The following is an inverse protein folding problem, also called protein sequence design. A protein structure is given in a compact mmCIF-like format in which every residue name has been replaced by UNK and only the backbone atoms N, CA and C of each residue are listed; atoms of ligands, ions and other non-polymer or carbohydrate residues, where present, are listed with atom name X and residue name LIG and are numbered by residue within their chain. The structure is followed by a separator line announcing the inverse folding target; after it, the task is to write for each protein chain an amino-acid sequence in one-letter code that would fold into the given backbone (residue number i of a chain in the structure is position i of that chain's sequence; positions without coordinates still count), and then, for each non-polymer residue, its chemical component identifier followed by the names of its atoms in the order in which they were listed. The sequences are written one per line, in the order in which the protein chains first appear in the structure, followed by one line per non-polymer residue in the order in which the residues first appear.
data_IF_310443189704
#
_entry.id   IF_310443189704
#
_cell.length_a   1.000
_cell.length_b   1.000
_cell.length_c   1.000
_cell.angle_alpha   90.00
_cell.angle_beta   90.00
_cell.angle_gamma   90.00
#
_symmetry.space_group_name_H-M   'P 1'
#
loop_
_entity.id
_entity.type
_entity.pdbx_description
1 polymer ?
#
# COMPACT_ATOMS: atom_id res chain seq x y z
N UNK A 1 -11.64 -66.29 42.16
CA UNK A 1 -11.92 -67.50 43.56
C UNK A 1 -9.68 -66.95 44.11
N UNK A 2 -9.64 -66.98 44.84
CA UNK A 2 -10.48 -65.98 45.75
C UNK A 2 -9.25 -65.35 46.78
N UNK A 3 -9.57 -64.53 47.41
CA UNK A 3 -9.54 -63.79 48.73
C UNK A 3 -8.40 -62.19 49.34
N UNK A 4 -9.11 -61.36 49.82
CA UNK A 4 -8.88 -60.51 50.78
C UNK A 4 -8.71 -61.28 51.55
N UNK A 5 -7.81 -60.46 53.09
CA UNK A 5 -8.41 -59.36 53.87
C UNK A 5 -7.27 -58.67 54.53
N UNK A 6 -6.83 -57.27 54.50
CA UNK A 6 -7.28 -56.54 55.50
C UNK A 6 -6.77 -56.53 57.12
N UNK A 7 -6.98 -55.65 57.48
CA UNK A 7 -6.63 -54.64 58.83
C UNK A 7 -5.30 -53.63 59.01
N UNK A 8 -5.49 -52.76 58.92
CA UNK A 8 -6.17 -51.66 60.36
C UNK A 8 -4.92 -51.36 61.37
N UNK A 9 -4.01 -50.52 61.72
CA UNK A 9 -4.21 -50.12 63.22
C UNK A 9 -3.22 -48.39 62.95
N UNK A 10 -4.70 -47.76 63.45
CA UNK A 10 -4.73 -46.86 64.32
C UNK A 10 -3.42 -45.93 65.18
N UNK A 11 -3.09 -45.24 65.04
CA UNK A 11 -2.65 -44.07 66.65
C UNK A 11 -2.78 -43.00 66.86
N UNK A 12 -3.12 -42.52 67.45
CA UNK A 12 -3.68 -41.11 68.35
C UNK A 12 -2.47 -40.44 68.50
N UNK A 13 -2.76 -39.31 68.32
CA UNK A 13 -2.13 -37.66 68.79
C UNK A 13 -1.01 -37.49 69.58
N UNK A 14 -0.65 -36.24 69.54
CA UNK A 14 -0.56 -35.21 70.22
C UNK A 14 -0.14 -33.77 69.67
N UNK A 15 -1.04 -33.20 70.08
CA UNK A 15 -1.43 -31.82 69.86
C UNK A 15 0.17 -30.72 70.81
N UNK A 16 0.59 -29.81 70.03
CA UNK A 16 1.76 -28.67 70.08
C UNK A 16 1.49 -27.53 69.83
N UNK A 17 0.78 -26.61 70.20
CA UNK A 17 -0.12 -25.38 70.15
C UNK A 17 1.76 -24.41 70.64
N UNK A 18 2.42 -23.69 69.11
CA UNK A 18 2.97 -22.56 69.82
C UNK A 18 2.64 -21.42 69.05
N UNK A 19 2.24 -20.39 69.54
CA UNK A 19 2.06 -19.13 68.99
C UNK A 19 3.16 -18.32 67.99
N UNK A 20 2.15 -17.70 67.35
CA UNK A 20 2.38 -16.14 67.04
C UNK A 20 3.70 -15.67 66.37
N UNK A 21 4.10 -15.29 65.02
CA UNK A 21 4.63 -14.17 64.57
C UNK A 21 3.74 -13.79 63.68
N UNK A 22 2.63 -12.27 63.05
CA UNK A 22 2.21 -11.50 62.13
C UNK A 22 3.74 -10.71 62.19
N UNK A 23 4.11 -11.18 60.57
CA UNK A 23 4.62 -10.46 59.79
C UNK A 23 3.79 -9.63 59.02
N UNK A 24 3.79 -8.84 58.82
CA UNK A 24 2.66 -7.91 57.97
C UNK A 24 3.91 -7.87 56.63
N UNK A 25 3.95 -8.29 55.44
CA UNK A 25 4.74 -7.60 54.24
C UNK A 25 3.68 -7.08 53.87
N UNK A 26 3.90 -5.37 53.56
CA UNK A 26 3.06 -4.93 52.80
C UNK A 26 3.96 -5.11 51.06
N UNK A 27 3.13 -5.80 50.41
CA UNK A 27 3.36 -5.91 49.07
C UNK A 27 2.46 -4.47 48.46
N UNK A 28 3.47 -3.72 47.85
CA UNK A 28 3.29 -2.58 47.50
C UNK A 28 3.23 -3.11 45.84
N UNK A 29 1.79 -3.35 45.55
CA UNK A 29 1.76 -3.82 44.38
C UNK A 29 1.90 -2.08 43.45
N UNK A 30 3.01 -2.07 42.22
CA UNK A 30 3.48 -0.81 41.54
C UNK A 30 2.14 -1.05 40.56
N UNK A 31 1.04 -1.17 40.71
CA UNK A 31 0.20 -0.78 39.20
C UNK A 31 1.04 -0.07 37.90
N UNK A 32 1.91 -0.48 37.75
CA UNK A 32 2.53 0.50 36.12
C UNK A 32 1.50 0.01 35.36
N UNK A 33 0.32 1.12 35.53
CA UNK A 33 -0.51 1.96 34.25
C UNK A 33 0.12 2.20 33.11
N UNK A 34 1.03 1.09 32.26
CA UNK A 34 1.59 1.63 31.18
C UNK A 34 0.20 2.06 30.54
N UNK A 35 0.16 3.92 30.18
CA UNK A 35 -1.14 3.64 28.95
C UNK A 35 -0.35 3.26 27.45
N UNK A 36 -0.82 2.14 27.35
CA UNK A 36 -0.80 1.67 25.91
C UNK A 36 -1.68 3.00 25.07
N UNK A 37 -0.83 3.54 24.74
CA UNK A 37 -1.16 4.89 23.61
C UNK A 37 -1.61 3.40 22.47
N UNK A 38 -3.03 3.11 22.22
CA UNK A 38 -3.43 3.14 21.19
C UNK A 38 -2.93 3.85 19.83
N UNK A 39 -2.07 3.70 18.90
CA UNK A 39 -1.92 4.91 18.02
C UNK A 39 -2.98 5.00 17.36
N UNK A 40 -4.03 5.43 17.63
CA UNK A 40 -5.02 5.74 16.50
C UNK A 40 -4.74 5.93 15.49
N UNK A 41 -4.94 5.27 14.66
CA UNK A 41 -4.91 5.35 12.80
C UNK A 41 -5.90 6.62 12.25
N UNK A 42 -4.43 7.82 11.68
CA UNK A 42 -5.31 8.94 11.19
C UNK A 42 -5.28 8.74 9.88
N UNK A 43 -6.46 8.84 9.54
CA UNK A 43 -6.68 8.78 7.80
C UNK A 43 -5.78 10.18 6.86
N UNK A 44 -5.36 11.34 7.93
CA UNK A 44 -4.88 12.20 7.31
C UNK A 44 -4.07 12.30 7.51
N UNK A 45 -2.87 11.42 7.91
CA UNK A 45 -1.47 11.01 8.01
C UNK A 45 -0.65 11.55 6.88
N UNK A 46 -1.03 11.41 5.65
CA UNK A 46 -0.35 11.73 4.62
C UNK A 46 -0.20 12.89 4.18
N UNK A 47 -1.57 13.54 4.69
CA UNK A 47 -1.66 15.08 4.27
C UNK A 47 -1.28 15.76 5.09
N UNK A 48 -0.77 15.42 6.44
CA UNK A 48 -0.29 15.98 7.35
C UNK A 48 1.12 16.20 7.01
N UNK A 49 2.07 14.58 6.28
CA UNK A 49 3.30 14.94 6.55
C UNK A 49 3.53 15.91 4.81
N UNK A 50 2.70 15.91 3.88
CA UNK A 50 2.92 16.66 2.81
C UNK A 50 2.39 18.55 3.28
N UNK A 51 1.61 18.02 3.79
CA UNK A 51 0.67 19.82 3.82
C UNK A 51 1.30 20.17 4.83
N UNK A 52 1.95 20.09 6.13
CA UNK A 52 2.59 20.47 7.27
C UNK A 52 3.83 20.24 7.54
N UNK A 53 4.45 19.59 6.98
CA UNK A 53 5.62 19.48 6.65
C UNK A 53 6.84 19.69 5.53
N UNK A 54 6.36 18.66 4.29
CA UNK A 54 7.13 18.41 3.14
C UNK A 54 7.25 19.80 2.41
N UNK A 55 6.20 20.25 2.28
CA UNK A 55 5.87 21.65 1.41
C UNK A 55 6.29 22.86 2.15
N UNK A 56 6.19 23.00 3.15
CA UNK A 56 6.97 24.29 3.84
C UNK A 56 8.07 24.28 4.30
N UNK A 57 8.55 23.13 4.35
CA UNK A 57 9.98 22.78 4.52
C UNK A 57 10.94 23.18 3.42
N UNK A 58 9.96 22.55 2.32
CA UNK A 58 10.93 23.06 0.70
C UNK A 58 10.74 24.30 0.23
N UNK A 59 9.51 25.19 0.73
CA UNK A 59 9.28 26.43 0.54
C UNK A 59 10.23 27.41 1.56
N UNK A 60 10.51 26.75 2.58
CA UNK A 60 10.94 27.63 3.59
C UNK A 60 12.22 27.94 3.43
N UNK A 61 12.78 26.18 3.80
CA UNK A 61 14.03 26.00 3.77
C UNK A 61 14.71 25.50 2.71
N UNK A 62 14.50 25.33 1.14
CA UNK A 62 14.95 24.56 0.49
C UNK A 62 15.09 23.35 0.60
N UNK A 63 14.43 22.31 1.91
CA UNK A 63 14.81 20.99 2.16
C UNK A 63 13.58 20.45 2.45
N UNK A 64 12.94 19.71 1.30
CA UNK A 64 11.74 18.74 1.28
C UNK A 64 11.11 18.15 2.35
N UNK A 65 12.05 17.26 3.35
CA UNK A 65 12.15 16.74 4.68
C UNK A 65 10.91 16.58 4.83
N UNK A 66 10.19 15.51 5.61
CA UNK A 66 11.01 14.38 5.62
C UNK A 66 10.72 13.28 3.65
N UNK A 67 9.81 14.66 3.04
CA UNK A 67 9.98 13.85 1.48
C UNK A 67 11.12 14.19 0.83
N UNK A 68 11.28 13.54 -0.29
CA UNK A 68 12.35 13.10 -1.31
C UNK A 68 12.63 14.03 -1.97
N UNK A 69 11.34 14.94 -2.01
CA UNK A 69 11.14 15.83 -3.33
C UNK A 69 9.86 16.62 -2.89
N UNK A 70 9.75 17.60 -3.18
CA UNK A 70 8.23 18.50 -3.48
C UNK A 70 8.59 19.37 -5.10
N UNK A 71 7.85 18.76 -5.56
CA UNK A 71 7.77 19.58 -7.01
C UNK A 71 6.33 20.36 -6.92
N UNK A 72 6.46 22.16 -7.09
CA UNK A 72 5.56 22.87 -6.71
C UNK A 72 5.05 23.51 -8.20
N UNK A 73 5.80 23.25 -9.41
CA UNK A 73 5.18 23.19 -10.54
C UNK A 73 3.97 22.14 -10.65
N UNK A 74 4.24 20.88 -10.66
CA UNK A 74 3.52 19.70 -10.78
C UNK A 74 2.65 19.08 -9.53
N UNK A 75 2.58 20.08 -8.64
CA UNK A 75 1.77 19.99 -7.23
C UNK A 75 1.66 18.39 -6.79
N UNK A 76 3.02 18.21 -6.46
CA UNK A 76 2.88 16.67 -6.21
C UNK A 76 4.48 17.11 -5.16
N UNK A 77 4.65 16.15 -4.05
CA UNK A 77 5.80 15.73 -3.53
C UNK A 77 5.48 13.70 -3.40
N UNK A 78 7.18 13.27 -3.46
CA UNK A 78 7.05 12.04 -2.97
C UNK A 78 8.11 11.78 -1.93
N UNK A 79 7.40 10.75 -1.34
CA UNK A 79 8.13 10.51 -0.06
C UNK A 79 8.08 8.66 0.07
N UNK A 80 9.23 8.32 0.34
CA UNK A 80 9.76 6.88 0.44
C UNK A 80 8.66 6.46 1.68
N UNK A 81 7.87 5.40 1.60
CA UNK A 81 7.29 4.97 2.22
C UNK A 81 7.52 4.42 3.60
N UNK A 82 7.12 3.79 4.50
CA UNK A 82 7.60 3.36 5.60
C UNK A 82 7.61 1.77 5.23
N UNK A 83 6.63 1.21 4.84
CA UNK A 83 6.64 0.18 4.30
C UNK A 83 7.40 -0.34 2.90
N UNK A 84 8.03 -1.48 3.23
CA UNK A 84 8.84 -2.11 1.62
C UNK A 84 10.25 -1.54 1.79
N UNK A 85 11.06 -2.09 0.77
CA UNK A 85 12.14 -1.84 0.71
C UNK A 85 12.56 -0.89 0.09
N UNK A 86 12.06 -0.77 -1.15
CA UNK A 86 12.20 0.52 -1.98
C UNK A 86 10.65 1.28 -2.61
N UNK A 87 9.62 0.62 -2.24
CA UNK A 87 8.25 1.44 -2.27
C UNK A 87 8.49 3.02 -2.01
N UNK A 88 7.82 4.13 -2.99
CA UNK A 88 7.97 5.19 -2.78
C UNK A 88 6.21 5.40 -2.85
N UNK A 89 5.82 6.87 -2.61
CA UNK A 89 4.60 7.24 -2.53
C UNK A 89 4.15 8.85 -3.47
N UNK A 90 3.77 8.82 -4.52
CA UNK A 90 3.78 10.09 -5.24
C UNK A 90 2.24 10.94 -4.59
N UNK A 91 2.27 11.69 -3.92
CA UNK A 91 1.34 12.49 -3.02
C UNK A 91 1.05 14.25 -3.20
N UNK A 92 -0.22 14.36 -4.19
CA UNK A 92 -0.87 15.80 -4.70
C UNK A 92 -0.37 16.38 -3.79
N UNK A 93 0.31 17.69 -3.50
CA UNK A 93 0.78 18.63 -2.54
C UNK A 93 -0.86 19.42 -2.61
N UNK A 94 -1.92 19.54 -3.08
CA UNK A 94 -3.24 19.66 -2.81
C UNK A 94 -4.00 18.70 -2.28
N UNK A 95 -5.16 19.30 -1.35
CA UNK A 95 -5.94 18.40 -0.87
C UNK A 95 -7.21 17.54 -1.97
N UNK A 96 -6.74 16.49 -2.37
CA UNK A 96 -6.99 15.68 -3.09
C UNK A 96 -7.24 13.90 -2.38
N UNK A 97 -8.82 13.81 -2.20
CA UNK A 97 -8.74 12.37 -1.38
C UNK A 97 -8.86 11.19 -1.65
N UNK A 98 -8.52 11.03 -3.24
CA UNK A 98 -8.62 9.88 -3.92
C UNK A 98 -8.99 9.64 -5.12
N UNK A 99 -9.01 8.35 -5.81
CA UNK A 99 -9.16 8.17 -6.99
C UNK A 99 -10.86 8.93 -7.72
N UNK A 100 -11.73 8.75 -6.51
CA UNK A 100 -12.69 9.38 -6.94
C UNK A 100 -12.80 11.11 -6.87
N UNK A 101 -11.96 11.78 -6.79
CA UNK A 101 -11.81 13.05 -6.71
C UNK A 101 -11.96 13.52 -8.40
N UNK A 102 -12.99 14.63 -8.57
CA UNK A 102 -13.62 15.22 -9.67
C UNK A 102 -12.31 15.48 -10.53
N UNK A 103 -11.62 16.78 -9.38
CA UNK A 103 -10.58 17.64 -9.93
C UNK A 103 -9.64 16.74 -10.92
N UNK A 104 -9.45 14.98 -10.46
CA UNK A 104 -8.55 14.35 -11.37
C UNK A 104 -9.08 13.44 -12.54
N UNK A 105 -10.30 13.76 -12.46
CA UNK A 105 -11.15 12.83 -13.67
C UNK A 105 -11.53 13.84 -14.62
N UNK A 106 -11.92 15.11 -14.56
CA UNK A 106 -12.44 16.01 -15.41
C UNK A 106 -11.71 17.35 -15.47
N UNK A 107 -10.48 17.45 -14.98
CA UNK A 107 -9.00 18.57 -15.41
C UNK A 107 -9.04 19.20 -14.21
N UNK A 108 -7.85 20.07 -14.52
CA UNK A 108 -7.64 21.21 -13.12
C UNK A 108 -6.61 20.87 -12.45
N UNK A 109 -6.48 18.77 -12.39
CA UNK A 109 -5.02 18.62 -11.99
C UNK A 109 -3.95 18.29 -13.03
N UNK A 110 -2.50 18.16 -12.03
CA UNK A 110 -1.32 17.45 -12.66
C UNK A 110 -1.94 15.96 -13.50
N UNK A 111 -1.04 15.95 -14.68
CA UNK A 111 -1.22 14.16 -14.59
C UNK A 111 0.00 13.61 -13.73
N UNK A 112 -0.76 13.20 -12.18
CA UNK A 112 0.12 12.41 -11.47
C UNK A 112 0.76 11.13 -11.70
N UNK A 113 0.18 10.44 -12.88
CA UNK A 113 0.79 9.39 -12.96
C UNK A 113 2.05 9.46 -13.82
N UNK A 114 2.52 10.32 -14.86
CA UNK A 114 3.36 11.14 -15.28
C UNK A 114 4.55 11.51 -14.62
N UNK A 115 4.03 12.28 -13.37
CA UNK A 115 4.82 12.15 -11.58
C UNK A 115 5.66 11.10 -11.11
N UNK A 116 4.49 10.31 -11.23
CA UNK A 116 4.74 8.80 -10.71
C UNK A 116 5.47 7.96 -11.40
N UNK A 117 5.58 8.04 -13.09
CA UNK A 117 6.56 7.21 -13.33
C UNK A 117 7.66 7.95 -12.98
N UNK A 118 8.22 9.50 -13.59
CA UNK A 118 9.06 9.60 -13.06
C UNK A 118 9.76 9.00 -12.07
N UNK A 119 9.17 9.01 -10.81
CA UNK A 119 9.08 8.63 -9.39
C UNK A 119 9.77 7.11 -9.30
N UNK A 120 10.17 6.10 -10.46
CA UNK A 120 10.38 5.36 -10.60
C UNK A 120 12.52 5.24 -9.97
N UNK A 121 12.30 6.27 -10.72
CA UNK A 121 14.12 6.97 -10.46
C UNK A 121 14.38 6.02 -9.49
N UNK A 122 13.59 6.47 -8.24
CA UNK A 122 13.96 6.59 -6.69
C UNK A 122 13.94 5.34 -6.15
N UNK A 123 13.21 4.53 -7.11
CA UNK A 123 13.37 3.11 -6.65
C UNK A 123 14.94 2.12 -7.27
N UNK A 124 14.92 2.91 -7.86
CA UNK A 124 15.91 2.33 -8.68
C UNK A 124 17.31 2.32 -7.84
N UNK A 125 17.59 4.06 -7.46
CA UNK A 125 18.46 4.62 -6.70
C UNK A 125 18.31 3.56 -5.50
N UNK A 126 17.06 3.43 -4.83
CA UNK A 126 17.26 2.91 -3.31
C UNK A 126 17.54 1.43 -3.39
N UNK A 127 17.26 1.17 -4.69
CA UNK A 127 17.93 -0.74 -4.63
C UNK A 127 19.56 -0.54 -5.40
N UNK A 128 19.92 0.40 -6.09
CA UNK A 128 21.32 0.73 -6.66
C UNK A 128 21.36 -0.11 -8.11
N UNK A 129 19.88 -0.28 -8.83
CA UNK A 129 20.08 -0.99 -9.75
C UNK A 129 19.54 -0.36 -11.11
N UNK A 130 18.80 -0.22 -12.28
CA UNK A 130 18.26 0.01 -12.91
C UNK A 130 17.39 -1.03 -13.64
N UNK A 131 15.89 -1.18 -13.18
CA UNK A 131 14.77 -2.30 -13.41
C UNK A 131 14.27 -1.92 -14.55
N UNK A 132 14.10 -3.13 -15.48
CA UNK A 132 13.04 -2.95 -17.08
C UNK A 132 11.83 -2.17 -16.46
N UNK A 133 11.50 -0.89 -17.20
CA UNK A 133 9.88 -0.95 -17.22
C UNK A 133 9.10 -1.90 -17.10
N UNK A 134 9.02 -2.79 -17.26
CA UNK A 134 8.14 -3.97 -17.03
C UNK A 134 8.31 -4.71 -15.43
N UNK A 135 9.34 -4.25 -14.97
CA UNK A 135 9.49 -4.48 -13.39
C UNK A 135 8.78 -3.55 -12.11
N UNK A 136 8.62 -2.48 -13.14
CA UNK A 136 8.02 -1.17 -12.10
C UNK A 136 6.36 -1.43 -12.32
N UNK A 137 6.30 -0.43 -11.01
CA UNK A 137 4.50 -0.55 -10.95
C UNK A 137 4.14 0.40 -10.15
N UNK A 138 2.94 1.38 -10.17
CA UNK A 138 2.61 2.15 -9.91
C UNK A 138 0.81 1.69 -9.61
N UNK A 139 0.31 2.31 -8.16
CA UNK A 139 -0.54 1.31 -8.04
C UNK A 139 -1.58 2.27 -6.81
N UNK A 140 -2.86 2.32 -7.19
CA UNK A 140 -3.76 3.39 -6.60
C UNK A 140 -5.28 2.12 -6.07
N UNK A 141 -5.26 2.45 -4.78
CA UNK A 141 -6.91 1.97 -4.33
C UNK A 141 -7.79 2.16 -4.17
N UNK A 142 -8.58 1.56 -4.37
CA UNK A 142 -9.95 1.73 -4.23
C UNK A 142 -10.38 2.68 -2.94
N UNK A 143 -11.24 3.76 -2.88
CA UNK A 143 -11.68 3.81 -1.29
C UNK A 143 -11.32 3.25 -0.24
N UNK A 144 -12.75 2.38 -0.45
CA UNK A 144 -12.50 1.11 0.89
C UNK A 144 -11.52 0.44 0.92
N UNK A 145 -10.37 0.70 0.20
CA UNK A 145 -9.28 -0.35 0.36
C UNK A 145 -8.17 0.47 0.45
N UNK A 146 -8.53 2.03 0.96
CA UNK A 146 -6.74 2.75 0.90
C UNK A 146 -7.08 3.35 2.40
N UNK A 147 -5.92 3.88 3.45
CA UNK A 147 -5.63 3.78 4.77
C UNK A 147 -5.69 5.39 4.75
N UNK A 148 -5.58 6.46 4.00
CA UNK A 148 -5.52 7.80 4.04
C UNK A 148 -6.25 7.96 2.84
N UNK A 149 -6.90 9.31 3.64
CA UNK A 149 -7.50 10.31 3.04
C UNK A 149 -7.41 11.27 1.90
N UNK A 150 -6.01 11.25 1.53
CA UNK A 150 -4.80 11.87 0.59
C UNK A 150 -4.81 11.16 -0.79
N UNK A 151 -4.84 11.45 -2.00
CA UNK A 151 -4.66 10.60 -2.80
C UNK A 151 -2.87 10.42 -2.94
N UNK A 152 -2.98 8.89 -2.70
CA UNK A 152 -1.13 8.49 -3.37
C UNK A 152 -1.22 7.40 -4.45
N UNK A 153 -0.13 7.67 -5.46
CA UNK A 153 -0.08 6.37 -6.07
C UNK A 153 1.20 5.69 -5.28
N UNK A 154 1.19 4.24 -5.31
CA UNK A 154 2.41 3.04 -4.88
C UNK A 154 3.31 2.90 -6.11
N UNK A 155 4.60 3.57 -5.58
CA UNK A 155 5.40 3.72 -6.94
C UNK A 155 6.32 2.37 -6.23
N UNK A 156 6.72 0.99 -6.76
CA UNK A 156 7.01 0.67 -6.45
C UNK A 156 7.55 -1.08 -7.59
N UNK A 157 8.04 -2.21 -7.07
CA UNK A 157 8.70 -3.53 -8.26
C UNK A 157 7.03 -3.97 -8.26
N UNK A 158 7.51 -4.57 -9.66
CA UNK A 158 6.16 -5.79 -9.51
C UNK A 158 6.78 -6.86 -9.47
N UNK A 159 5.45 -7.27 -9.07
CA UNK A 159 5.96 -8.88 -8.87
C UNK A 159 6.45 -9.50 -9.99
N UNK A 160 7.27 -10.80 -9.72
CA UNK A 160 7.85 -11.27 -11.25
C UNK A 160 6.96 -12.12 -11.74
N UNK A 161 6.16 -12.76 -11.24
CA UNK A 161 4.76 -13.93 -11.85
C UNK A 161 4.27 -12.67 -12.30
N UNK A 162 3.75 -11.86 -12.19
CA UNK A 162 2.76 -11.17 -12.45
C UNK A 162 2.97 -10.01 -13.44
N UNK A 163 4.33 -9.62 -13.49
CA UNK A 163 5.36 -9.15 -15.03
C UNK A 163 4.93 -9.91 -15.72
N UNK A 164 5.23 -11.32 -15.96
CA UNK A 164 5.55 -12.66 -16.63
C UNK A 164 4.19 -12.45 -17.36
N UNK A 165 2.52 -13.05 -16.56
CA UNK A 165 1.60 -13.14 -16.80
C UNK A 165 0.98 -11.52 -17.49
N UNK A 166 1.35 -10.75 -17.34
CA UNK A 166 1.22 -9.36 -18.00
C UNK A 166 1.75 -9.26 -19.66
N UNK A 167 2.93 -10.14 -19.79
CA UNK A 167 3.64 -10.33 -20.77
C UNK A 167 2.57 -10.67 -22.64
N UNK A 168 1.30 -11.20 -22.74
CA UNK A 168 0.21 -11.42 -23.49
C UNK A 168 -0.25 -10.30 -24.20
N UNK A 169 -0.26 -9.32 -23.10
CA UNK A 169 -0.97 -7.93 -23.06
C UNK A 169 0.02 -6.87 -24.22
N UNK A 170 1.22 -7.23 -23.87
CA UNK A 170 2.30 -5.67 -24.18
C UNK A 170 1.93 -4.93 -25.54
N UNK A 171 1.65 -6.29 -26.22
CA UNK A 171 1.42 -5.90 -28.08
C UNK A 171 -0.01 -5.38 -28.75
N UNK A 172 -1.11 -5.32 -27.57
CA UNK A 172 -2.31 -5.28 -27.63
C UNK A 172 -2.51 -3.57 -28.50
N UNK A 173 -3.78 -3.68 -29.49
CA UNK A 173 -3.82 -2.16 -29.59
C UNK A 173 -4.56 -0.93 -28.49
N UNK A 174 -3.83 0.02 -28.71
CA UNK A 174 -4.22 0.79 -27.28
C UNK A 174 -5.29 1.24 -27.13
N UNK A 175 -5.99 1.36 -26.15
CA UNK A 175 -7.57 1.36 -25.67
C UNK A 175 -8.24 0.35 -25.76
N UNK A 176 -7.59 -1.41 -26.25
CA UNK A 176 -8.49 -2.42 -26.42
C UNK A 176 -8.24 -3.43 -25.07
N UNK A 177 -9.65 -2.97 -24.39
CA UNK A 177 -9.59 -4.12 -22.88
C UNK A 177 -9.62 -5.48 -23.26
N UNK A 178 -9.07 -6.48 -22.64
CA UNK A 178 -9.19 -7.52 -22.12
C UNK A 178 -8.71 -8.05 -20.77
N UNK A 179 -9.77 -9.23 -20.38
CA UNK A 179 -9.72 -9.70 -19.12
C UNK A 179 -8.54 -10.84 -19.07
N UNK A 180 -8.60 -10.91 -17.66
CA UNK A 180 -7.30 -11.72 -17.40
C UNK A 180 -7.61 -11.73 -16.03
N UNK A 181 -6.91 -13.13 -15.10
CA UNK A 181 -7.29 -13.75 -13.96
C UNK A 181 -5.59 -13.19 -13.11
N UNK A 182 -5.36 -12.36 -12.31
CA UNK A 182 -4.06 -12.47 -11.55
C UNK A 182 -4.34 -12.28 -10.42
N UNK A 183 -3.09 -13.49 -9.89
CA UNK A 183 -3.30 -13.55 -8.31
C UNK A 183 -4.72 -13.85 -7.88
N UNK A 184 -5.41 -14.92 -8.60
CA UNK A 184 -6.78 -15.40 -8.28
C UNK A 184 -7.77 -14.51 -8.54
N UNK A 185 -7.55 -13.03 -9.01
CA UNK A 185 -8.31 -12.18 -9.34
C UNK A 185 -8.58 -11.25 -10.71
N UNK A 186 -10.05 -11.26 -11.15
CA UNK A 186 -10.19 -10.68 -12.18
C UNK A 186 -10.18 -9.63 -12.44
N UNK A 187 -9.26 -9.06 -13.40
CA UNK A 187 -8.56 -7.36 -13.94
C UNK A 187 -8.68 -7.49 -15.30
N UNK A 188 -9.11 -6.73 -15.54
CA UNK A 188 -9.25 -5.69 -17.29
C UNK A 188 -8.03 -5.00 -17.54
N UNK A 189 -7.37 -5.25 -18.89
CA UNK A 189 -6.14 -4.53 -18.57
C UNK A 189 -5.89 -4.03 -20.38
N UNK A 190 -5.47 -2.82 -20.25
CA UNK A 190 -5.74 -2.16 -22.13
C UNK A 190 -4.23 -1.51 -21.63
N UNK A 191 -3.62 -1.49 -22.90
CA UNK A 191 -2.10 -0.82 -23.55
C UNK A 191 -3.13 0.69 -23.57
N UNK A 192 -2.22 1.72 -22.88
CA UNK A 192 -2.03 3.46 -23.66
C UNK A 192 -0.14 3.94 -24.02
N UNK A 193 -0.76 4.72 -24.95
CA UNK A 193 0.79 5.27 -25.70
C UNK A 193 1.42 6.72 -24.80
N UNK A 194 0.35 6.84 -23.66
CA UNK A 194 1.18 7.97 -22.71
C UNK A 194 0.31 8.04 -21.78
N UNK A 195 0.68 8.39 -20.40
CA UNK A 195 0.25 8.65 -18.98
C UNK A 195 -0.51 10.08 -19.04
N UNK A 196 -0.69 10.60 -20.13
CA UNK A 196 -0.94 12.24 -19.70
C UNK A 196 -2.51 12.21 -20.35
N UNK A 197 -2.85 13.64 -20.40
CA UNK A 197 -4.44 14.13 -21.26
C UNK A 197 -5.46 12.67 -20.97
N UNK A 198 -5.90 13.00 -22.75
CA UNK A 198 -6.94 11.56 -22.88
C UNK A 198 -6.29 10.19 -22.69
N UNK A 199 -5.11 9.82 -22.43
CA UNK A 199 -4.41 8.30 -22.25
C UNK A 199 -4.15 8.69 -20.79
N UNK A 200 -4.60 9.61 -19.71
CA UNK A 200 -4.08 9.62 -18.13
C UNK A 200 -5.06 8.23 -17.98
N UNK A 201 -4.33 7.41 -16.80
CA UNK A 201 -5.23 5.89 -16.38
C UNK A 201 -6.23 6.35 -15.83
N UNK A 202 -6.87 7.62 -15.10
CA UNK A 202 -8.19 7.80 -14.22
C UNK A 202 -8.59 7.91 -15.33
N UNK A 203 -8.55 8.81 -16.21
CA UNK A 203 -9.61 9.22 -17.53
C UNK A 203 -10.02 8.13 -18.47
N UNK A 204 -9.06 7.50 -18.67
CA UNK A 204 -8.87 6.17 -19.62
C UNK A 204 -10.36 4.41 -18.69
N UNK A 205 -9.73 4.82 -17.31
CA UNK A 205 -10.77 3.94 -16.81
C UNK A 205 -12.33 4.51 -16.73
N UNK A 206 -12.40 5.71 -15.93
CA UNK A 206 -13.22 6.63 -16.10
C UNK A 206 -14.35 6.20 -17.02
N UNK A 207 -13.88 6.76 -18.24
CA UNK A 207 -14.58 6.79 -19.64
C UNK A 207 -15.50 5.53 -19.98
N UNK A 208 -14.62 4.67 -19.62
CA UNK A 208 -14.56 2.71 -19.92
C UNK A 208 -15.29 2.24 -18.90
N UNK A 209 -16.32 3.07 -17.73
CA UNK A 209 -16.91 1.87 -16.90
C UNK A 209 -18.35 2.15 -16.96
N UNK A 210 -19.32 0.58 -16.63
CA UNK A 210 -20.52 1.03 -17.27
C UNK A 210 -21.06 1.83 -16.27
N UNK A 211 -22.20 2.41 -16.65
CA UNK A 211 -23.10 3.46 -15.63
C UNK A 211 -23.50 3.18 -13.99
N UNK A 212 -23.30 1.59 -13.64
CA UNK A 212 -23.37 1.38 -12.21
C UNK A 212 -22.08 0.96 -11.21
N UNK A 213 -20.72 1.41 -12.12
CA UNK A 213 -19.82 1.47 -11.74
C UNK A 213 -19.54 2.60 -10.90
N UNK A 214 -18.79 3.00 -10.39
CA UNK A 214 -17.82 4.40 -9.97
C UNK A 214 -16.26 4.40 -10.01
N UNK A 215 -15.67 5.25 -10.24
CA UNK A 215 -14.05 5.50 -10.00
C UNK A 215 -13.85 5.55 -8.09
N UNK A 216 -14.67 5.45 -7.38
CA UNK A 216 -14.54 5.40 -5.58
C UNK A 216 -13.98 3.83 -5.82
N UNK A 217 -14.70 3.13 -6.75
CA UNK A 217 -14.86 1.51 -6.34
C UNK A 217 -13.79 0.78 -7.36
N UNK A 218 -12.79 1.79 -7.87
CA UNK A 218 -12.04 1.14 -8.67
C UNK A 218 -10.17 1.44 -8.20
N UNK A 219 -9.37 0.18 -9.05
CA UNK A 219 -7.91 0.22 -8.08
C UNK A 219 -7.40 0.60 -9.56
N UNK A 220 -6.29 0.95 -9.79
CA UNK A 220 -5.78 0.65 -10.86
C UNK A 220 -3.99 0.53 -10.59
N UNK A 221 -3.81 -0.28 -11.42
CA UNK A 221 -2.14 -0.49 -11.35
C UNK A 221 -1.63 -0.33 -13.06
N UNK A 222 -0.48 0.29 -13.26
CA UNK A 222 0.14 0.92 -14.46
C UNK A 222 1.54 0.47 -14.24
N UNK A 223 2.08 -0.30 -15.56
CA UNK A 223 3.81 -1.25 -15.68
C UNK A 223 3.67 -0.83 -17.08
N UNK A 224 4.76 -0.80 -17.31
CA UNK A 224 5.69 -0.64 -18.66
C UNK A 224 5.32 -1.73 -19.50
N UNK A 225 4.40 -1.47 -20.55
CA UNK A 225 4.09 -2.28 -21.74
C UNK A 225 5.49 -3.19 -22.47
N UNK A 226 6.98 -2.34 -22.36
CA UNK A 226 7.95 -2.65 -22.71
C UNK A 226 9.33 -2.33 -22.00
N UNK A 227 10.18 -2.61 -23.12
CA UNK A 227 11.90 -2.15 -22.46
C UNK A 227 11.96 -0.72 -22.78
N UNK A 228 11.10 0.15 -23.78
CA UNK A 228 11.15 1.19 -23.84
C UNK A 228 10.10 1.85 -24.11
N UNK A 229 9.66 2.80 -22.91
CA UNK A 229 7.98 3.22 -23.44
C UNK A 229 7.57 3.94 -23.72
N UNK A 230 8.62 4.91 -24.10
CA UNK A 230 8.27 6.01 -25.48
C UNK A 230 7.88 5.12 -26.84
N UNK A 231 8.29 4.12 -26.95
CA UNK A 231 7.98 3.11 -28.10
C UNK A 231 6.56 2.15 -27.84
N UNK A 232 6.52 1.83 -26.05
CA UNK A 232 5.93 0.59 -26.15
C UNK A 232 4.72 0.96 -25.77
N UNK A 233 5.12 1.81 -24.98
CA UNK A 233 3.62 2.53 -23.72
C UNK A 233 3.50 1.93 -22.42
N UNK A 234 2.29 1.75 -21.58
CA UNK A 234 1.90 1.34 -20.28
C UNK A 234 1.21 0.77 -20.94
N UNK A 235 0.54 -0.24 -19.75
CA UNK A 235 -0.35 -1.17 -19.40
C UNK A 235 -1.09 -0.92 -18.00
N UNK A 236 -2.26 -0.59 -18.35
CA UNK A 236 -3.38 0.08 -17.08
C UNK A 236 -3.98 -1.72 -17.01
N UNK A 237 -3.88 -1.64 -16.26
CA UNK A 237 -4.63 -2.93 -15.45
C UNK A 237 -5.91 -2.25 -14.08
N UNK A 238 -6.81 -2.94 -14.37
CA UNK A 238 -8.09 -2.25 -13.92
C UNK A 238 -9.18 -3.34 -12.81
N UNK A 239 -9.27 -3.22 -12.05
CA UNK A 239 -10.60 -4.08 -11.01
C UNK A 239 -11.26 -3.24 -10.14
N UNK A 240 -12.74 -3.46 -10.41
CA UNK A 240 -13.47 -2.55 -9.31
C UNK A 240 -13.42 -3.69 -8.02
N UNK A 241 -14.15 -3.02 -6.98
CA UNK A 241 -14.31 -3.33 -5.30
C UNK A 241 -15.58 -4.53 -5.74
N UNK A 242 -14.73 -5.80 -4.99
CA UNK A 242 -15.43 -6.57 -4.41
C UNK A 242 -15.15 -7.15 -3.32
N UNK A 243 -15.85 -7.02 -2.49
CA UNK A 243 -15.61 -7.76 -0.99
C UNK A 243 -15.17 -8.34 -0.75
N UNK A 244 -16.76 -9.30 -1.53
CA UNK A 244 -16.49 -10.67 -0.98
C UNK A 244 -15.07 -11.75 -1.65
N UNK A 245 -14.40 -11.58 -2.75
CA UNK A 245 -13.11 -11.58 -3.47
C UNK A 245 -11.83 -11.21 -3.19
N UNK A 246 -12.32 -10.03 -2.39
CA UNK A 246 -11.13 -9.18 -1.13
C UNK A 246 -10.28 -8.35 -2.33
N UNK A 247 -11.07 -7.90 -3.85
CA UNK A 247 -10.70 -6.72 -4.56
C UNK A 247 -10.76 -5.48 -4.45
N UNK A 248 -10.34 -4.58 -5.37
CA UNK A 248 -10.24 -2.64 -5.30
C UNK A 248 -9.08 -2.31 -4.64
N UNK A 249 -8.24 -3.38 -4.59
CA UNK A 249 -6.55 -2.91 -4.22
C UNK A 249 -5.76 -4.07 -5.13
N UNK A 250 -4.68 -3.55 -6.29
CA UNK A 250 -3.97 -3.94 -6.70
C UNK A 250 -2.84 -4.29 -6.48
N UNK A 251 -2.36 -3.65 -4.73
CA UNK A 251 -1.45 -3.53 -4.07
C UNK A 251 -0.35 -4.97 -4.05
N UNK A 252 -1.42 -5.84 -4.21
CA UNK A 252 -0.71 -7.18 -3.99
C UNK A 252 -0.25 -7.86 -5.24
N UNK A 253 -0.47 -6.95 -6.44
CA UNK A 253 0.50 -7.19 -7.10
C UNK A 253 1.80 -6.74 -7.54
N UNK A 254 2.29 -5.75 -6.43
CA UNK A 254 3.58 -5.25 -6.51
C UNK A 254 4.16 -6.15 -5.08
N UNK A 255 5.78 -6.29 -5.48
CA UNK A 255 6.75 -6.92 -4.43
C UNK A 255 7.28 -5.56 -3.63
N UNK A 256 6.64 -5.67 -2.56
CA UNK A 256 7.55 -4.63 -1.45
C UNK A 256 8.64 -5.37 -1.30
N UNK A 257 9.22 -6.39 -1.10
CA UNK A 257 10.55 -6.58 -0.71
C UNK A 257 11.33 -6.59 -2.20
N UNK A 258 10.90 -6.14 -3.25
CA UNK A 258 11.67 -6.12 -4.31
C UNK A 258 12.68 -7.13 -5.04
N UNK A 259 12.14 -8.65 -4.81
CA UNK A 259 12.67 -9.65 -4.65
C UNK A 259 13.29 -9.90 -6.64
N UNK A 260 12.51 -9.19 -7.20
CA UNK A 260 13.03 -9.09 -8.72
C UNK A 260 14.10 -8.29 -9.11
N UNK A 261 14.77 -7.36 -8.63
CA UNK A 261 16.10 -6.88 -8.26
C UNK A 261 17.10 -7.42 -8.00
N UNK A 262 16.79 -8.97 -7.01
CA UNK A 262 17.74 -9.62 -6.43
C UNK A 262 18.24 -9.92 -7.94
N UNK A 263 20.03 -10.29 -7.42
CA UNK A 263 20.74 -11.04 -8.02
C UNK A 263 20.42 -12.79 -8.32
N UNK A 264 20.10 -13.33 -9.50
CA UNK A 264 19.84 -14.78 -9.19
C UNK A 264 20.89 -15.55 -8.95
#
# INVERSE_FOLDING_TARGET
MPHVPALAARRRSRIAALSAAFSSALIAAFAVTGCVRLSTFDPNGLWKVVGEQCAPNARDKGEPGPCTTVDFQKRYAVLKDINGRAQYLLIPTDRVSGIESPEILYGGSPDYWVGAWDATRYVNAKLKTTLAPTQLGLEINATERRSQNQLHIHVDCMRADIADALAPYRHDAPGAWRWATLDGKRYRITRVTSLADRSNPFRVVERDLDAKQSMSAQTILVTGAGPDTARDGWLVVNSGLDVDNGSGSAEGLLDHACAIARPQ
#
